data_IF_301805120961
#
_entry.id   IF_301805120961
#
_cell.length_a   1.000
_cell.length_b   1.000
_cell.length_c   1.000
_cell.angle_alpha   90.00
_cell.angle_beta   90.00
_cell.angle_gamma   90.00
#
_symmetry.space_group_name_H-M   'P 1'
#
loop_
_entity.id
_entity.type
_entity.pdbx_description
1 polymer ?
#
# COMPACT_ATOMS: atom_id res chain seq x y z
N UNK A 1 -38.99 34.42 -47.57
CA UNK A 1 -38.31 34.90 -46.53
C UNK A 1 -38.25 33.32 -45.65
N UNK A 2 -37.93 32.28 -45.89
CA UNK A 2 -37.85 31.33 -45.00
C UNK A 2 -36.89 30.78 -43.86
N UNK A 3 -37.14 30.81 -43.17
CA UNK A 3 -36.53 30.52 -41.28
C UNK A 3 -36.59 29.26 -41.54
N UNK A 4 -35.50 28.32 -41.49
CA UNK A 4 -35.49 27.43 -41.16
C UNK A 4 -34.98 26.73 -39.50
N UNK A 5 -35.98 26.25 -39.21
CA UNK A 5 -35.44 25.66 -37.64
C UNK A 5 -34.88 24.30 -37.66
N UNK A 6 -33.78 24.83 -36.81
CA UNK A 6 -32.90 23.50 -36.72
C UNK A 6 -32.90 22.88 -35.63
N UNK A 7 -33.66 21.85 -35.90
CA UNK A 7 -34.20 21.30 -34.60
C UNK A 7 -32.73 20.18 -34.15
N UNK A 8 -32.34 20.30 -32.70
CA UNK A 8 -31.04 19.69 -31.90
C UNK A 8 -31.61 18.38 -31.76
N UNK A 9 -31.20 17.14 -32.22
CA UNK A 9 -31.63 15.62 -31.98
C UNK A 9 -31.09 15.71 -30.70
N UNK A 10 -31.24 15.46 -29.68
CA UNK A 10 -30.43 14.94 -27.67
C UNK A 10 -30.29 13.52 -27.82
N UNK A 11 -29.10 13.05 -29.06
CA UNK A 11 -29.02 11.77 -28.67
C UNK A 11 -28.80 11.27 -27.27
N UNK A 12 -29.73 10.34 -26.42
CA UNK A 12 -30.25 9.67 -25.17
C UNK A 12 -29.32 8.62 -25.53
N UNK A 13 -28.08 8.86 -24.52
CA UNK A 13 -27.40 7.72 -24.14
C UNK A 13 -28.08 6.53 -23.35
N UNK A 14 -28.01 5.39 -24.23
CA UNK A 14 -28.56 4.34 -23.13
C UNK A 14 -27.39 3.84 -22.24
N UNK A 15 -28.18 3.77 -21.09
CA UNK A 15 -27.17 3.24 -19.91
C UNK A 15 -26.60 2.26 -19.94
N UNK A 16 -25.48 1.99 -19.30
CA UNK A 16 -24.48 1.08 -19.75
C UNK A 16 -24.65 0.04 -19.10
N UNK A 17 -24.66 -1.37 -20.01
CA UNK A 17 -25.45 -2.77 -19.35
C UNK A 17 -24.31 -2.67 -17.97
N UNK A 18 -25.27 -2.93 -16.82
CA UNK A 18 -24.77 -3.94 -15.85
C UNK A 18 -23.96 -5.08 -15.52
N UNK A 19 -22.49 -4.97 -15.57
CA UNK A 19 -21.47 -6.21 -15.77
C UNK A 19 -21.92 -7.16 -14.68
N UNK A 20 -23.05 -8.02 -14.76
CA UNK A 20 -23.26 -9.22 -13.38
C UNK A 20 -21.68 -9.63 -13.73
N UNK A 21 -21.47 -9.83 -12.51
CA UNK A 21 -20.14 -10.63 -12.21
C UNK A 21 -20.29 -12.11 -12.74
N UNK A 22 -18.97 -12.43 -14.04
CA UNK A 22 -19.19 -13.99 -14.36
C UNK A 22 -19.61 -15.09 -13.11
N UNK A 23 -20.38 -16.02 -12.94
CA UNK A 23 -20.45 -17.22 -12.20
C UNK A 23 -19.46 -18.21 -11.87
N UNK A 24 -18.75 -17.49 -10.77
CA UNK A 24 -17.33 -18.52 -10.55
C UNK A 24 -16.37 -17.50 -9.08
N UNK A 25 -16.46 -16.54 -9.27
CA UNK A 25 -15.14 -16.17 -8.04
C UNK A 25 -16.07 -15.30 -6.89
N UNK A 26 -16.24 -16.03 -5.79
CA UNK A 26 -17.01 -15.86 -4.84
C UNK A 26 -15.56 -15.27 -3.72
N UNK A 27 -16.15 -13.69 -3.59
CA UNK A 27 -15.29 -13.22 -2.80
C UNK A 27 -14.88 -13.50 -1.22
N UNK A 28 -13.93 -13.72 -1.25
CA UNK A 28 -13.59 -14.87 0.23
C UNK A 28 -13.47 -13.53 0.87
N UNK A 29 -13.98 -11.92 1.13
CA UNK A 29 -13.69 -10.93 1.94
C UNK A 29 -14.53 -11.13 2.92
N UNK A 30 -15.93 -11.76 3.41
CA UNK A 30 -16.33 -12.16 4.51
C UNK A 30 -15.80 -13.56 5.28
N UNK A 31 -14.86 -14.01 4.63
CA UNK A 31 -14.04 -14.88 5.20
C UNK A 31 -13.12 -14.68 6.15
N UNK A 32 -12.27 -14.10 4.85
CA UNK A 32 -11.12 -13.07 6.04
C UNK A 32 -11.65 -12.23 7.28
N UNK A 33 -12.62 -11.43 7.09
CA UNK A 33 -13.05 -10.34 8.05
C UNK A 33 -13.44 -11.48 9.18
N UNK A 34 -13.71 -12.53 9.20
CA UNK A 34 -13.71 -13.70 10.57
C UNK A 34 -13.22 -14.12 10.55
N UNK A 35 -12.16 -14.19 10.39
CA UNK A 35 -10.50 -14.33 11.20
C UNK A 35 -10.16 -13.52 11.96
N UNK A 36 -9.81 -13.93 13.89
CA UNK A 36 -9.37 -13.15 14.44
C UNK A 36 -7.81 -12.73 14.07
N UNK A 37 -7.35 -11.31 13.92
CA UNK A 37 -5.92 -11.12 12.98
C UNK A 37 -5.58 -11.47 14.39
N UNK A 38 -4.27 -11.37 14.09
CA UNK A 38 -2.94 -11.55 15.03
C UNK A 38 -2.57 -9.94 15.16
N UNK A 39 -1.66 -9.97 16.90
CA UNK A 39 -1.61 -8.51 16.82
C UNK A 39 -0.41 -7.54 15.67
N UNK A 40 -1.08 -6.80 15.53
CA UNK A 40 -0.46 -5.84 14.34
C UNK A 40 -1.32 -6.31 12.76
N UNK A 41 -1.88 -7.21 12.68
CA UNK A 41 -1.95 -7.84 11.35
C UNK A 41 -3.64 -6.76 11.03
N UNK A 42 -2.98 -6.75 9.94
CA UNK A 42 -4.12 -5.60 8.89
C UNK A 42 -5.29 -6.95 9.06
N UNK A 43 -6.47 -5.37 9.49
CA UNK A 43 -8.18 -6.73 9.00
C UNK A 43 -9.16 -6.14 8.43
N UNK A 44 -8.72 -5.19 7.59
CA UNK A 44 -9.54 -4.03 6.91
C UNK A 44 -9.68 -4.71 5.59
N UNK A 45 -10.18 -5.67 5.32
CA UNK A 45 -10.57 -6.14 3.57
C UNK A 45 -11.40 -5.83 2.97
N UNK A 46 -11.26 -5.61 1.62
CA UNK A 46 -12.90 -5.46 0.73
C UNK A 46 -12.41 -5.78 -0.63
N UNK A 47 -13.30 -5.42 -1.14
CA UNK A 47 -13.16 -6.02 -3.16
C UNK A 47 -12.18 -5.04 -3.94
N UNK A 48 -11.64 -4.77 -4.43
CA UNK A 48 -10.81 -4.03 -5.48
C UNK A 48 -11.32 -3.49 -6.69
N UNK A 49 -11.92 -3.42 -7.49
CA UNK A 49 -12.80 -2.96 -8.39
C UNK A 49 -11.67 -2.99 -9.23
N UNK A 50 -10.70 -2.57 -9.62
CA UNK A 50 -9.70 -1.92 -10.52
C UNK A 50 -8.90 -3.53 -10.97
N UNK A 51 -9.00 -4.11 -9.87
CA UNK A 51 -8.49 -5.32 -10.07
C UNK A 51 -9.01 -6.54 -10.23
N UNK A 52 -10.17 -6.45 -9.94
CA UNK A 52 -11.07 -7.26 -9.84
C UNK A 52 -10.81 -8.42 -8.73
N UNK A 53 -10.16 -8.03 -7.78
CA UNK A 53 -9.31 -9.40 -6.51
C UNK A 53 -9.91 -8.57 -4.98
N UNK A 54 -9.87 -9.41 -4.63
CA UNK A 54 -9.77 -8.99 -2.92
C UNK A 54 -8.49 -8.39 -2.82
N UNK A 55 -8.92 -7.70 -1.75
CA UNK A 55 -7.67 -6.65 -1.42
C UNK A 55 -7.57 -6.48 0.26
N UNK A 56 -6.84 -6.35 0.91
CA UNK A 56 -6.51 -6.07 2.43
C UNK A 56 -5.84 -4.38 2.59
N UNK A 57 -6.40 -3.33 3.24
CA UNK A 57 -5.13 -2.01 3.49
C UNK A 57 -4.41 -2.77 4.94
N UNK A 58 -3.52 -2.34 4.62
CA UNK A 58 -2.62 -2.18 5.64
C UNK A 58 -2.50 -0.84 6.12
N UNK A 59 -2.32 -0.38 7.90
CA UNK A 59 -2.59 0.84 8.12
C UNK A 59 -1.05 1.01 8.76
N UNK A 60 -0.51 2.42 9.50
CA UNK A 60 0.37 2.43 10.01
C UNK A 60 0.45 1.79 11.29
N UNK A 61 1.56 0.80 11.43
CA UNK A 61 1.78 0.19 12.27
C UNK A 61 1.41 -1.04 11.70
N UNK A 62 0.60 -1.64 11.23
CA UNK A 62 0.27 -3.01 10.62
C UNK A 62 1.28 -3.81 9.74
N UNK A 63 1.09 -5.35 9.92
CA UNK A 63 1.74 -5.73 8.54
C UNK A 63 0.19 -7.10 7.59
N UNK A 64 0.68 -7.57 6.75
CA UNK A 64 -0.07 -8.58 6.21
C UNK A 64 0.39 -9.42 5.42
N UNK A 65 0.70 -10.55 5.46
CA UNK A 65 1.37 -11.65 4.95
C UNK A 65 0.35 -12.96 4.32
N UNK A 66 0.67 -13.26 3.59
CA UNK A 66 -0.07 -13.92 2.44
C UNK A 66 0.25 -14.94 1.47
N UNK A 67 -0.25 -15.95 0.91
CA UNK A 67 -0.13 -16.88 -0.04
C UNK A 67 -1.26 -16.36 -0.86
N UNK A 68 -2.27 -16.19 -0.56
CA UNK A 68 -3.35 -16.32 -1.46
C UNK A 68 -3.40 -14.90 -2.56
N UNK A 69 -4.07 -15.59 -3.45
CA UNK A 69 -4.41 -14.18 -4.59
C UNK A 69 -4.85 -12.74 -4.54
N UNK A 70 -4.47 -11.86 -3.32
CA UNK A 70 -5.57 -10.77 -3.15
C UNK A 70 -4.40 -9.58 -3.23
N UNK A 71 -4.37 -8.19 -3.04
CA UNK A 71 -3.98 -7.32 -3.23
C UNK A 71 -3.28 -6.77 -2.06
N UNK A 72 -2.19 -6.56 -1.56
CA UNK A 72 -2.03 -5.72 -0.38
C UNK A 72 -1.43 -4.28 -0.42
N UNK A 73 -2.73 -3.32 -0.05
CA UNK A 73 -2.64 -2.06 -0.42
C UNK A 73 -2.03 -0.82 0.67
N UNK A 74 -1.47 0.03 0.43
CA UNK A 74 -1.62 1.06 1.36
C UNK A 74 -0.97 2.82 0.42
N UNK A 75 -1.30 3.69 1.71
CA UNK A 75 -1.30 4.94 1.47
C UNK A 75 -0.14 5.57 2.25
N UNK A 76 0.60 6.05 1.98
CA UNK A 76 2.16 6.53 2.30
C UNK A 76 2.40 7.80 1.93
N UNK A 77 2.74 8.65 3.09
CA UNK A 77 3.63 10.19 3.62
C UNK A 77 5.17 9.47 3.43
N UNK A 78 4.75 10.42 4.51
CA UNK A 78 6.18 10.31 5.11
C UNK A 78 7.05 8.76 5.72
N UNK A 79 5.76 7.42 5.60
CA UNK A 79 5.70 6.48 6.21
C UNK A 79 6.46 6.01 5.41
N UNK A 80 7.61 4.09 5.40
CA UNK A 80 7.68 3.51 4.66
C UNK A 80 6.69 2.19 4.66
N UNK A 81 6.87 1.48 3.21
CA UNK A 81 6.03 0.19 3.44
C UNK A 81 7.26 -0.39 2.74
N UNK A 82 7.54 -1.98 3.39
CA UNK A 82 8.70 -2.79 2.67
C UNK A 82 7.82 -4.25 2.53
N UNK A 83 7.98 -4.25 0.98
CA UNK A 83 7.40 -5.34 0.54
C UNK A 83 8.25 -6.32 0.57
N UNK A 84 7.97 -7.76 1.03
CA UNK A 84 8.80 -8.69 0.75
C UNK A 84 8.40 -9.62 0.55
N UNK A 85 8.69 -10.44 -0.48
CA UNK A 85 7.82 -12.42 -0.89
C UNK A 85 9.43 -12.95 -1.24
N UNK A 86 8.78 -14.33 -1.04
CA UNK A 86 9.88 -15.30 -1.62
C UNK A 86 8.61 -15.74 -2.73
N UNK A 87 9.91 -15.83 -3.91
CA UNK A 87 9.35 -16.35 -5.37
C UNK A 87 9.14 -18.38 -5.35
N UNK A 88 9.76 -18.47 -4.48
CA UNK A 88 10.10 -20.08 -4.81
C UNK A 88 8.87 -20.47 -3.81
N UNK A 89 8.19 -19.83 -2.80
CA UNK A 89 6.82 -20.43 -2.00
C UNK A 89 6.01 -19.97 -2.44
N UNK A 90 5.79 -18.82 -3.74
CA UNK A 90 5.00 -17.57 -3.66
C UNK A 90 4.40 -17.08 -2.06
N UNK A 91 5.01 -16.97 -1.10
CA UNK A 91 4.30 -15.97 0.06
C UNK A 91 5.17 -14.82 -0.28
N UNK A 92 4.16 -13.58 0.23
CA UNK A 92 4.49 -12.28 0.01
C UNK A 92 3.67 -11.08 1.51
N UNK A 93 4.35 -10.31 1.89
CA UNK A 93 3.68 -9.83 2.67
C UNK A 93 4.33 -8.11 2.64
N UNK A 94 3.37 -6.96 3.14
CA UNK A 94 3.99 -5.97 3.47
C UNK A 94 3.88 -5.24 4.97
N UNK A 95 4.29 -4.85 4.92
CA UNK A 95 4.34 -3.75 6.73
C UNK A 95 4.15 -1.99 6.32
N UNK A 96 3.64 -1.02 6.86
CA UNK A 96 3.51 0.24 6.83
C UNK A 96 4.38 0.95 8.32
N UNK A 97 5.41 0.81 7.81
CA UNK A 97 5.96 1.41 9.88
C UNK A 97 6.36 3.13 9.46
N UNK A 98 6.59 3.86 10.42
CA UNK A 98 7.42 4.89 10.94
C UNK A 98 7.88 4.94 12.17
N UNK A 99 9.02 5.24 11.76
CA UNK A 99 10.04 5.23 13.36
C UNK A 99 9.85 6.80 13.97
N UNK A 100 9.60 6.74 15.52
CA UNK A 100 8.86 7.91 16.16
C UNK A 100 9.72 8.69 16.13
N UNK A 101 9.01 9.52 16.37
CA UNK A 101 10.34 11.18 16.25
C UNK A 101 11.21 11.20 17.83
N UNK A 102 12.29 11.67 17.99
CA UNK A 102 12.86 11.65 18.91
C UNK A 102 13.73 10.87 19.35
N UNK A 103 15.38 10.74 19.28
CA UNK A 103 15.76 9.85 20.20
C UNK A 103 16.46 8.37 19.74
N UNK A 104 17.31 7.99 19.91
CA UNK A 104 18.48 7.25 18.93
C UNK A 104 17.83 5.75 19.25
N UNK A 105 17.13 5.71 20.32
CA UNK A 105 17.47 3.90 20.90
C UNK A 105 15.67 3.46 20.35
N UNK A 106 14.99 3.86 20.88
CA UNK A 106 13.35 3.47 20.33
C UNK A 106 12.93 3.31 19.17
N UNK A 107 13.23 4.58 18.32
CA UNK A 107 12.73 4.41 17.28
C UNK A 107 13.52 2.89 16.07
N UNK A 108 14.94 2.99 16.33
CA UNK A 108 15.57 1.80 15.81
C UNK A 108 14.83 0.11 16.43
N UNK A 109 14.70 0.62 17.73
CA UNK A 109 14.21 -0.73 17.99
C UNK A 109 12.60 -0.71 17.19
N UNK A 110 11.48 -0.08 17.69
CA UNK A 110 10.01 0.34 16.48
C UNK A 110 10.33 -0.58 15.46
N UNK A 111 11.55 0.16 14.65
CA UNK A 111 11.71 0.05 13.26
C UNK A 111 11.72 -1.81 13.02
N UNK A 112 12.96 -2.24 13.53
CA UNK A 112 12.98 -3.49 13.91
C UNK A 112 12.41 -4.68 13.96
N UNK A 113 11.39 -4.52 15.07
CA UNK A 113 10.26 -5.11 15.53
C UNK A 113 9.72 -4.99 13.85
N UNK A 114 8.74 -3.99 13.75
CA UNK A 114 7.82 -4.30 11.97
C UNK A 114 8.71 -4.79 11.46
N UNK A 115 10.02 -4.56 10.98
CA UNK A 115 10.61 -5.41 9.87
C UNK A 115 10.60 -7.05 10.50
N UNK A 116 11.47 -7.53 11.58
CA UNK A 116 11.41 -8.65 12.25
C UNK A 116 9.84 -9.37 12.15
N UNK A 117 8.76 -8.72 12.54
CA UNK A 117 7.37 -9.57 12.68
C UNK A 117 6.61 -9.70 11.04
N UNK A 118 7.25 -8.96 10.43
CA UNK A 118 7.00 -9.02 8.53
C UNK A 118 7.54 -10.58 8.18
N UNK A 119 9.07 -10.52 8.20
CA UNK A 119 9.99 -11.26 8.04
C UNK A 119 9.58 -13.11 8.89
N UNK A 120 8.93 -12.81 9.85
CA UNK A 120 9.21 -13.71 10.88
C UNK A 120 7.64 -14.60 10.62
N UNK A 121 6.75 -13.58 9.79
CA UNK A 121 5.09 -14.59 9.36
C UNK A 121 5.71 -14.55 8.26
N UNK A 122 6.22 -14.16 6.84
CA UNK A 122 7.00 -14.78 5.95
C UNK A 122 7.36 -16.50 6.09
N UNK A 123 8.41 -16.06 7.12
CA UNK A 123 9.34 -17.38 7.28
C UNK A 123 8.45 -18.61 8.16
N UNK A 124 7.12 -17.86 8.66
CA UNK A 124 6.00 -18.90 9.23
C UNK A 124 5.44 -19.92 8.36
N UNK A 125 5.28 -19.17 7.19
CA UNK A 125 4.86 -19.40 5.77
C UNK A 125 5.25 -20.35 5.08
N UNK A 126 6.58 -20.45 5.10
CA UNK A 126 7.81 -21.47 4.44
C UNK A 126 8.72 -20.70 3.92
N UNK A 127 8.76 -19.45 3.62
CA UNK A 127 9.72 -18.81 3.13
C UNK A 127 10.87 -18.80 3.86
N UNK A 128 12.08 -18.12 2.47
CA UNK A 128 13.24 -18.56 3.71
C UNK A 128 14.27 -17.52 3.10
N UNK A 129 14.82 -16.86 3.95
CA UNK A 129 15.38 -15.56 4.29
C UNK A 129 16.36 -15.20 2.56
N UNK A 130 17.37 -16.54 2.29
CA UNK A 130 17.91 -16.12 1.42
C UNK A 130 17.39 -16.12 0.24
N UNK A 131 15.90 -16.17 -0.09
CA UNK A 131 15.76 -16.59 -1.32
C UNK A 131 14.30 -15.15 -1.22
N UNK A 132 14.30 -14.72 -0.20
CA UNK A 132 13.61 -13.59 -0.18
C UNK A 132 14.05 -12.01 -0.95
N UNK A 133 12.88 -11.49 -1.27
CA UNK A 133 13.17 -10.13 -2.06
C UNK A 133 12.39 -9.63 -1.20
N UNK A 134 12.74 -7.70 -1.54
CA UNK A 134 12.20 -7.02 -1.22
C UNK A 134 12.08 -5.88 -2.00
N UNK A 135 10.90 -4.74 -1.98
CA UNK A 135 10.62 -3.56 -2.55
C UNK A 135 10.33 -2.57 -1.46
N UNK A 136 10.70 -1.54 -1.41
CA UNK A 136 10.33 -0.48 -0.49
C UNK A 136 10.06 0.86 -1.18
N UNK A 137 8.84 1.31 -0.40
CA UNK A 137 8.12 2.36 -0.88
C UNK A 137 7.57 3.35 0.22
N UNK A 138 7.98 4.80 0.17
CA UNK A 138 6.99 5.94 0.67
C UNK A 138 8.60 6.64 1.04
N UNK A 139 8.57 6.99 2.51
CA UNK A 139 9.42 8.34 2.56
C UNK A 139 9.52 9.28 2.03
N UNK A 140 8.70 10.21 1.73
CA UNK A 140 8.46 11.21 1.12
C UNK A 140 8.26 12.45 2.00
N UNK A 141 8.74 13.76 1.50
CA UNK A 141 8.83 14.99 1.84
C UNK A 141 7.05 15.55 2.37
N UNK A 142 6.46 15.10 2.51
CA UNK A 142 4.80 15.71 2.25
C UNK A 142 4.67 17.01 3.44
N UNK A 143 5.32 16.71 4.78
CA UNK A 143 4.97 17.55 5.17
C UNK A 143 6.75 18.85 5.60
N UNK A 144 6.04 20.26 5.13
CA UNK A 144 7.41 21.53 5.11
C UNK A 144 7.51 21.77 6.57
N UNK A 145 7.70 20.80 7.59
CA UNK A 145 8.47 21.34 8.51
C UNK A 145 10.17 21.29 8.64
N UNK A 146 10.20 22.19 8.69
CA UNK A 146 11.77 22.52 9.22
C UNK A 146 12.61 22.34 9.93
N UNK A 147 12.65 21.03 10.03
CA UNK A 147 13.49 20.25 11.07
C UNK A 147 14.72 19.15 10.78
N UNK A 148 15.52 19.76 11.03
CA UNK A 148 16.82 19.26 10.51
C UNK A 148 17.13 17.46 9.70
N UNK A 149 16.49 16.74 9.98
CA UNK A 149 16.30 15.52 9.57
C UNK A 149 14.79 15.49 9.16
N UNK A 150 14.85 15.30 8.16
CA UNK A 150 13.53 14.72 6.75
C UNK A 150 12.83 13.80 7.33
N UNK A 151 11.66 12.81 7.89
CA UNK A 151 11.27 11.84 8.44
C UNK A 151 11.07 10.59 7.60
N UNK A 152 10.94 10.95 6.27
CA UNK A 152 10.98 10.09 5.49
C UNK A 152 12.62 9.78 4.90
N UNK A 153 13.29 10.60 4.96
CA UNK A 153 15.01 10.25 5.11
C UNK A 153 15.60 9.12 5.92
N UNK A 154 15.27 9.43 7.39
CA UNK A 154 15.70 8.33 8.27
C UNK A 154 15.20 6.99 8.21
N UNK A 155 13.57 7.04 7.99
CA UNK A 155 12.60 5.86 7.23
C UNK A 155 13.18 5.42 6.59
N UNK A 156 13.67 5.78 5.42
CA UNK A 156 14.04 5.46 4.09
C UNK A 156 15.54 4.90 4.46
N UNK A 157 16.49 5.38 5.40
CA UNK A 157 17.50 5.07 5.60
C UNK A 157 18.10 3.56 6.46
N UNK A 158 17.04 3.47 7.50
CA UNK A 158 16.78 2.72 8.62
C UNK A 158 16.32 1.50 7.29
N UNK A 159 15.27 1.29 6.49
CA UNK A 159 14.82 -0.27 6.16
C UNK A 159 16.15 -0.42 5.25
N UNK A 160 16.63 0.21 4.56
CA UNK A 160 17.48 0.17 3.71
C UNK A 160 18.36 -0.52 4.14
N UNK A 161 19.27 0.19 5.65
CA UNK A 161 20.10 -0.77 6.01
C UNK A 161 20.08 -1.96 6.76
N UNK A 162 18.87 -1.85 7.16
CA UNK A 162 18.10 -3.13 7.75
C UNK A 162 17.97 -4.27 6.78
N UNK A 163 17.62 -4.16 5.56
CA UNK A 163 17.83 -4.97 4.95
C UNK A 163 19.09 -5.75 4.68
N UNK A 164 19.93 -4.68 3.99
CA UNK A 164 21.20 -5.33 3.59
C UNK A 164 21.82 -5.66 4.96
N UNK A 165 21.43 -5.71 6.27
CA UNK A 165 22.13 -6.63 7.73
C UNK A 165 21.43 -7.95 7.41
N UNK A 166 20.12 -7.80 6.97
CA UNK A 166 19.51 -9.53 7.01
C UNK A 166 19.73 -10.01 5.29
N UNK A 167 20.24 -9.43 4.53
CA UNK A 167 21.10 -9.47 3.48
C UNK A 167 19.76 -10.08 2.48
N UNK A 168 18.58 -9.68 2.50
CA UNK A 168 17.48 -9.25 2.19
C UNK A 168 17.90 -8.42 0.30
N UNK A 169 17.65 -9.21 -0.56
CA UNK A 169 17.69 -8.08 -1.80
C UNK A 169 16.76 -7.52 -2.11
N UNK A 170 17.00 -6.08 -2.18
CA UNK A 170 16.23 -5.18 -2.62
C UNK A 170 16.40 -4.87 -3.90
N UNK A 171 15.61 -5.46 -4.52
CA UNK A 171 15.09 -5.79 -6.12
C UNK A 171 14.35 -4.39 -6.82
N UNK A 172 13.73 -3.27 -6.03
CA UNK A 172 13.13 -2.23 -6.60
C UNK A 172 12.88 -1.22 -5.42
N UNK A 173 12.45 0.16 -5.39
CA UNK A 173 12.18 1.02 -4.40
C UNK A 173 11.66 2.42 -5.20
N UNK A 174 10.80 2.83 -4.67
CA UNK A 174 10.46 4.30 -4.89
C UNK A 174 10.20 4.94 -3.83
N UNK A 175 11.23 5.60 -3.12
CA UNK A 175 11.66 5.86 -1.88
C UNK A 175 11.55 7.69 -1.82
N UNK A 176 11.55 8.54 -1.35
CA UNK A 176 11.89 10.12 -0.88
C UNK A 176 10.67 10.82 -1.81
N UNK A 177 11.11 11.65 -2.90
CA UNK A 177 10.33 12.63 -3.08
C UNK A 177 9.52 13.79 -2.19
N UNK A 178 8.62 14.48 -2.68
CA UNK A 178 7.67 14.71 -2.15
C UNK A 178 6.27 14.37 -2.23
N UNK A 179 6.06 13.32 -3.35
CA UNK A 179 4.76 13.14 -3.18
C UNK A 179 4.34 11.80 -2.80
N UNK A 180 2.90 12.09 -1.98
CA UNK A 180 2.46 10.75 -1.49
C UNK A 180 2.20 9.47 -2.16
N UNK A 181 2.02 8.27 -2.18
CA UNK A 181 2.14 7.25 -3.06
C UNK A 181 1.03 6.20 -2.59
N UNK A 182 0.08 5.87 -3.44
CA UNK A 182 -0.64 4.55 -3.40
C UNK A 182 0.14 3.23 -3.89
N UNK A 183 0.25 2.19 -2.83
CA UNK A 183 0.94 1.15 -3.18
C UNK A 183 -0.01 -0.23 -3.29
N UNK A 184 0.51 -0.81 -4.38
CA UNK A 184 -0.82 -2.22 -4.19
C UNK A 184 0.21 -3.30 -5.02
N UNK A 185 0.63 -4.00 -3.82
CA UNK A 185 1.63 -5.24 -3.92
C UNK A 185 0.04 -6.66 -3.70
N UNK A 186 1.37 -7.57 -4.77
CA UNK A 186 0.84 -8.34 -4.95
C UNK A 186 1.58 -10.22 -4.62
N UNK A 187 1.11 -10.25 -3.65
CA UNK A 187 2.41 -11.21 -2.36
C UNK A 187 2.22 -12.42 -3.33
N UNK A 188 1.34 -13.34 -3.97
CA UNK A 188 2.28 -14.52 -4.89
C UNK A 188 3.11 -14.08 -6.03
N UNK A 189 3.11 -13.46 -6.51
CA UNK A 189 4.38 -13.07 -7.52
C UNK A 189 5.05 -12.12 -7.39
N UNK A 190 4.81 -11.02 -6.05
CA UNK A 190 5.93 -9.80 -5.52
C UNK A 190 5.85 -8.58 -6.70
N UNK A 191 4.61 -9.02 -7.33
CA UNK A 191 4.22 -7.60 -8.59
C UNK A 191 4.32 -6.37 -7.48
N UNK A 192 4.64 -4.84 -7.89
CA UNK A 192 3.85 -4.00 -7.25
C UNK A 192 3.54 -2.91 -8.26
N UNK A 193 2.65 -1.76 -7.98
CA UNK A 193 2.26 -1.30 -8.31
C UNK A 193 2.22 0.39 -7.62
N UNK A 194 2.93 1.37 -8.46
CA UNK A 194 2.62 2.37 -7.22
C UNK A 194 1.88 3.69 -8.27
N UNK A 195 1.34 4.48 -7.34
CA UNK A 195 0.38 5.44 -8.09
C UNK A 195 0.91 6.92 -7.24
N UNK A 196 1.39 7.89 -7.76
CA UNK A 196 1.89 8.76 -6.92
C UNK A 196 0.52 9.78 -6.79
N UNK A 197 0.50 10.15 -5.97
CA UNK A 197 -0.92 11.12 -5.72
C UNK A 197 -0.49 12.53 -5.18
N UNK A 198 -1.36 13.69 -6.12
CA UNK A 198 -1.66 15.14 -5.87
C UNK A 198 -0.73 15.35 -4.41
N UNK A 199 -0.45 16.30 -4.33
CA UNK A 199 0.21 16.71 -3.48
C UNK A 199 -1.51 17.45 -2.53
N UNK A 200 -2.45 17.37 -1.97
CA UNK A 200 -3.27 17.38 -1.25
C UNK A 200 -2.87 18.06 -0.09
N UNK A 201 -3.69 19.10 0.45
CA UNK A 201 -3.44 19.94 1.74
C UNK A 201 -3.02 19.02 3.01
N UNK A 202 -2.02 19.31 3.10
CA UNK A 202 -1.50 18.58 4.21
C UNK A 202 -2.21 17.99 5.51
N UNK A 203 -3.34 18.76 6.04
CA UNK A 203 -3.95 18.62 6.55
C UNK A 203 -4.66 17.25 6.67
N UNK A 204 -4.56 16.69 5.58
CA UNK A 204 -5.79 15.46 4.84
C UNK A 204 -4.85 13.97 5.54
N UNK A 205 -3.43 14.25 4.96
CA UNK A 205 -2.80 12.79 5.02
C UNK A 205 -2.80 12.96 6.69
N UNK A 206 -2.33 13.76 7.26
CA UNK A 206 -1.61 13.93 8.69
C UNK A 206 -2.75 13.29 9.70
N UNK A 207 -4.27 13.62 9.65
CA UNK A 207 -5.32 13.48 10.26
C UNK A 207 -5.76 12.23 9.50
N UNK A 208 -5.20 11.43 8.55
CA UNK A 208 -5.36 10.13 7.98
C UNK A 208 -4.45 9.08 8.90
N UNK A 209 -2.96 9.48 9.06
CA UNK A 209 -2.04 8.76 9.54
C UNK A 209 -1.74 9.07 11.24
N UNK A 210 -2.74 9.85 11.56
CA UNK A 210 -3.07 10.54 13.19
C UNK A 210 -4.00 9.70 13.44
N UNK A 211 -5.02 9.40 12.86
CA UNK A 211 -6.33 8.91 12.81
C UNK A 211 -7.06 7.60 12.79
N UNK A 212 -6.27 6.30 12.61
CA UNK A 212 -5.74 4.97 12.46
C UNK A 212 -7.44 4.02 12.93
N UNK A 213 -8.04 4.71 12.38
CA UNK A 213 -9.64 4.04 12.71
C UNK A 213 -10.73 4.52 11.88
N UNK A 214 -10.72 5.69 11.24
CA UNK A 214 -11.89 6.21 10.60
C UNK A 214 -11.35 5.87 9.12
N UNK A 215 -12.87 4.95 8.55
CA UNK A 215 -12.50 4.55 6.71
C UNK A 215 -12.96 6.12 6.38
N UNK A 216 -12.20 6.25 5.69
CA UNK A 216 -11.36 7.17 4.24
C UNK A 216 -12.05 6.47 3.11
N UNK A 217 -13.29 7.08 2.50
CA UNK A 217 -13.79 6.53 1.10
C UNK A 217 -12.84 7.97 0.23
N UNK A 218 -11.80 7.66 -0.39
CA UNK A 218 -11.32 8.08 -1.29
C UNK A 218 -11.54 8.17 -2.57
N UNK A 219 -12.38 9.34 -2.72
CA UNK A 219 -13.36 10.05 -4.49
C UNK A 219 -11.58 9.17 -4.75
N UNK A 220 -11.65 8.86 -6.44
CA UNK A 220 -10.44 9.27 -7.10
C UNK A 220 -11.06 10.15 -7.74
N UNK A 221 -10.31 11.36 -7.99
CA UNK A 221 -10.30 12.34 -8.83
C UNK A 221 -9.11 12.58 -9.30
N UNK A 222 -8.56 12.52 -10.36
CA UNK A 222 -7.27 12.82 -11.08
C UNK A 222 -6.01 12.22 -11.35
N UNK A 223 -6.17 11.45 -12.52
CA UNK A 223 -4.67 11.85 -13.35
C UNK A 223 -3.19 11.75 -12.63
N UNK A 224 -3.35 10.57 -11.94
CA UNK A 224 -1.40 10.32 -12.04
C UNK A 224 -1.19 9.35 -12.51
N UNK A 225 0.34 8.59 -13.00
CA UNK A 225 0.42 8.00 -13.62
C UNK A 225 0.75 6.39 -12.76
N UNK A 226 0.59 5.35 -13.15
CA UNK A 226 0.58 4.20 -12.53
C UNK A 226 2.12 3.40 -12.86
N UNK A 227 3.37 3.36 -12.17
CA UNK A 227 4.24 2.40 -12.52
C UNK A 227 4.61 1.23 -11.76
N UNK A 228 4.84 0.48 -12.75
CA UNK A 228 5.10 -1.21 -12.23
C UNK A 228 6.25 -1.25 -11.93
N UNK A 229 6.34 -1.98 -10.86
CA UNK A 229 7.91 -2.11 -10.12
C UNK A 229 7.96 -4.03 -9.77
#
# INVERSE_FOLDING_TARGET
MNASSLASSAIRQAPLPRVTPAPGVVSRVEEYKRRTPKPGEASFFFHEPHFRSDAVKVLPGEYYVTADELVVMTVLGSCIAACIWDPRVRVGGMNHFMLPEGGSDSGGRYGSYAMELLINELMKQGARRETMQAKVFGGGAVMSSFTTMNVGERNTRFVLDYLQTERIAVVSKDVLDIHPRKVCFFPATGKAMVKRLAHSHPDTLETQERKGSAAVVVTSTAGGSIDLF
#
